data_IF_796892056732
#
_entry.id   IF_796892056732
#
_cell.length_a   1.000
_cell.length_b   1.000
_cell.length_c   1.000
_cell.angle_alpha   90.00
_cell.angle_beta   90.00
_cell.angle_gamma   90.00
#
_symmetry.space_group_name_H-M   'P 1'
#
loop_
_entity.id
_entity.type
_entity.pdbx_description
1 polymer ?
#
# COMPACT_ATOMS: atom_id res chain seq x y z
N UNK A 1 -27.17 -26.45 3.18
CA UNK A 1 -26.86 -24.92 2.94
C UNK A 1 -25.26 -24.61 3.24
N UNK A 2 -24.59 -24.03 2.23
CA UNK A 2 -23.38 -23.52 2.54
C UNK A 2 -23.48 -22.74 3.07
N UNK A 3 -22.94 -22.08 3.86
CA UNK A 3 -22.46 -20.45 4.18
C UNK A 3 -21.12 -20.34 3.63
N UNK A 4 -21.07 -19.47 2.24
CA UNK A 4 -19.92 -18.88 1.97
C UNK A 4 -19.63 -17.65 2.42
N UNK A 5 -18.77 -17.88 4.00
CA UNK A 5 -17.85 -16.50 4.25
C UNK A 5 -17.14 -16.23 3.44
N UNK A 6 -17.19 -14.97 2.65
CA UNK A 6 -16.60 -14.47 1.80
C UNK A 6 -16.81 -13.18 2.46
N UNK A 7 -14.97 -12.68 3.27
CA UNK A 7 -15.10 -11.61 4.05
C UNK A 7 -14.75 -10.74 3.03
N UNK A 8 -15.66 -10.20 2.49
CA UNK A 8 -15.46 -8.74 1.35
C UNK A 8 -15.70 -7.74 2.85
N UNK A 9 -14.65 -7.17 3.51
CA UNK A 9 -14.33 -6.30 4.21
C UNK A 9 -15.06 -5.11 3.56
N UNK A 10 -16.04 -4.45 4.10
CA UNK A 10 -16.98 -3.04 3.91
C UNK A 10 -15.91 -2.07 4.00
N UNK A 11 -16.09 -1.95 2.88
CA UNK A 11 -14.48 -0.70 3.17
C UNK A 11 -15.95 0.89 3.85
N UNK A 12 -15.92 1.51 4.47
CA UNK A 12 -16.15 2.43 4.87
C UNK A 12 -16.17 3.27 4.01
N UNK A 13 -17.94 4.35 4.00
CA UNK A 13 -17.83 5.61 3.14
C UNK A 13 -16.78 6.77 3.59
N UNK A 14 -16.31 6.62 4.62
CA UNK A 14 -15.42 7.03 5.06
C UNK A 14 -14.12 6.86 4.81
N UNK A 15 -13.81 6.13 4.64
CA UNK A 15 -12.47 5.06 3.79
C UNK A 15 -12.58 5.87 2.49
N UNK A 16 -13.63 5.56 1.42
CA UNK A 16 -13.75 5.94 0.44
C UNK A 16 -13.38 7.12 0.12
N UNK A 17 -14.38 8.14 0.88
CA UNK A 17 -14.24 9.70 1.00
C UNK A 17 -12.42 10.02 1.60
N UNK A 18 -12.08 9.62 2.42
CA UNK A 18 -10.58 9.91 2.96
C UNK A 18 -9.98 9.76 1.43
N UNK A 19 -9.70 8.94 1.20
CA UNK A 19 -8.54 7.69 0.18
C UNK A 19 -8.73 8.69 -1.20
N UNK A 20 -10.56 9.29 -1.34
CA UNK A 20 -10.40 10.12 -2.84
C UNK A 20 -9.76 11.26 -2.45
N UNK A 21 -9.99 11.79 -1.29
CA UNK A 21 -9.48 13.51 -0.95
C UNK A 21 -8.53 13.60 -0.84
N UNK A 22 -7.50 12.44 -0.34
CA UNK A 22 -6.05 12.22 -0.16
C UNK A 22 -5.48 11.59 -1.60
N UNK A 23 -6.65 11.60 -2.51
CA UNK A 23 -6.12 11.26 -3.98
C UNK A 23 -6.01 12.17 -4.86
N UNK A 24 -7.56 13.36 -4.41
CA UNK A 24 -7.58 14.17 -5.61
C UNK A 24 -6.57 15.44 -5.13
N UNK A 25 -6.19 15.76 -3.91
CA UNK A 25 -5.16 16.50 -3.19
C UNK A 25 -3.79 16.61 -3.20
N UNK A 26 -3.19 15.17 -3.37
CA UNK A 26 -2.00 15.03 -3.45
C UNK A 26 -1.30 14.88 -4.77
N UNK A 27 -0.04 14.56 -4.90
CA UNK A 27 0.95 14.14 -5.64
C UNK A 27 0.54 12.69 -5.99
N UNK A 28 0.30 12.11 -7.13
CA UNK A 28 0.18 10.53 -7.02
C UNK A 28 1.04 10.21 -7.90
N UNK A 29 1.84 9.20 -7.76
CA UNK A 29 2.44 8.27 -8.50
C UNK A 29 1.88 7.61 -9.37
N UNK A 30 1.74 6.66 -10.66
CA UNK A 30 1.30 5.90 -11.14
C UNK A 30 2.20 4.71 -11.62
N UNK A 31 2.03 3.60 -11.02
CA UNK A 31 3.32 2.21 -11.63
C UNK A 31 2.29 1.48 -12.20
N UNK A 32 2.23 1.12 -13.64
CA UNK A 32 2.06 -0.16 -14.37
C UNK A 32 3.26 -1.50 -14.45
N UNK A 33 2.53 -2.32 -13.89
CA UNK A 33 3.30 -3.75 -14.50
C UNK A 33 2.16 -4.85 -15.12
N UNK A 34 2.71 -5.14 -15.80
CA UNK A 34 1.79 -6.24 -16.59
C UNK A 34 0.23 -5.61 -16.56
N UNK A 35 -0.01 -4.56 -17.17
CA UNK A 35 -1.51 -4.00 -16.76
C UNK A 35 -2.06 -3.73 -16.11
N UNK A 36 -1.46 -3.96 -14.56
CA UNK A 36 -1.89 -3.57 -13.31
C UNK A 36 -1.15 -2.14 -13.21
N UNK A 37 -2.16 -1.11 -12.72
CA UNK A 37 -2.02 0.28 -11.98
C UNK A 37 -1.82 0.03 -10.87
N UNK A 38 -0.67 0.52 -9.93
CA UNK A 38 -1.31 0.80 -8.82
C UNK A 38 -0.06 1.93 -8.33
N UNK A 39 -1.14 2.81 -7.70
CA UNK A 39 -1.14 4.47 -7.20
C UNK A 39 -0.42 4.45 -5.98
N UNK A 40 0.40 5.29 -6.31
CA UNK A 40 1.69 5.65 -5.12
C UNK A 40 1.42 6.79 -4.25
N UNK A 41 0.80 7.11 -3.70
CA UNK A 41 1.07 8.64 -2.64
C UNK A 41 2.33 9.26 -2.29
N UNK A 42 2.72 10.17 -2.74
CA UNK A 42 4.03 11.13 -2.57
C UNK A 42 3.66 11.86 -1.12
N UNK A 43 3.91 10.77 0.14
CA UNK A 43 3.30 12.13 1.30
C UNK A 43 4.77 12.51 1.84
N UNK A 44 5.15 13.42 1.66
CA UNK A 44 6.37 14.48 2.46
C UNK A 44 6.58 14.20 4.12
N UNK A 45 5.13 13.96 4.27
CA UNK A 45 5.55 13.80 6.10
C UNK A 45 5.87 12.38 6.12
N UNK A 46 6.03 11.46 5.66
CA UNK A 46 6.96 10.26 6.18
C UNK A 46 8.39 10.47 5.52
N UNK A 47 9.05 9.55 6.31
CA UNK A 47 10.66 9.36 6.85
C UNK A 47 11.31 8.11 5.20
N UNK A 48 10.01 7.43 5.57
CA UNK A 48 10.09 5.94 5.25
C UNK A 48 8.81 5.39 4.20
N UNK A 49 8.90 5.36 2.67
CA UNK A 49 8.14 4.26 1.94
C UNK A 49 7.41 3.41 2.36
N UNK A 50 5.73 2.94 2.66
CA UNK A 50 5.15 1.84 3.41
C UNK A 50 4.90 1.50 1.75
N UNK A 51 4.88 -0.25 1.68
CA UNK A 51 4.32 -0.70 0.76
C UNK A 51 3.51 -1.80 1.33
N UNK A 52 2.40 -1.75 0.84
CA UNK A 52 1.20 -3.45 0.99
C UNK A 52 1.92 -4.36 0.62
N UNK A 53 2.04 -5.07 1.40
CA UNK A 53 2.64 -6.92 0.59
C UNK A 53 2.57 -7.23 -0.33
N UNK A 54 1.10 -6.95 -0.85
CA UNK A 54 0.88 -7.71 -2.45
C UNK A 54 1.26 -6.76 -3.75
N UNK A 55 1.88 -5.41 -2.94
CA UNK A 55 2.68 -4.71 -3.65
C UNK A 55 3.98 -4.94 -4.01
N UNK A 56 4.56 -5.41 -2.76
CA UNK A 56 5.65 -5.76 -2.81
C UNK A 56 6.12 -6.87 -3.55
N UNK A 57 5.18 -7.84 -3.47
CA UNK A 57 5.43 -9.33 -3.85
C UNK A 57 5.50 -9.21 -5.44
N UNK A 58 4.94 -7.85 -6.05
CA UNK A 58 4.84 -7.78 -7.22
C UNK A 58 6.14 -7.01 -7.85
N UNK A 59 7.35 -5.99 -6.63
CA UNK A 59 7.78 -4.67 -7.30
C UNK A 59 9.22 -5.68 -7.29
N UNK A 60 9.26 -6.04 -5.61
CA UNK A 60 10.36 -6.60 -5.05
C UNK A 60 11.34 -7.30 -6.57
N UNK A 61 12.56 -7.15 -5.86
CA UNK A 61 13.51 -7.73 -7.08
C UNK A 61 13.56 -9.34 -6.98
N UNK A 62 14.36 -10.61 -7.99
CA UNK A 62 14.31 -11.94 -7.14
C UNK A 62 15.07 -12.13 -6.32
N UNK A 63 15.75 -11.31 -5.95
CA UNK A 63 17.31 -11.48 -5.10
C UNK A 63 16.91 -10.79 -3.88
N UNK A 64 15.52 -10.36 -3.88
CA UNK A 64 15.38 -9.63 -2.50
C UNK A 64 14.70 -10.33 -1.56
N UNK A 65 15.47 -10.40 -0.47
CA UNK A 65 14.72 -10.98 0.97
C UNK A 65 14.47 -9.93 1.83
N UNK A 66 13.26 -9.77 2.31
CA UNK A 66 12.88 -9.32 3.54
C UNK A 66 13.62 -9.55 4.48
N UNK A 67 14.46 -8.34 4.99
CA UNK A 67 15.07 -8.20 7.06
C UNK A 67 13.77 -8.05 7.59
N UNK A 68 13.67 -9.00 8.66
CA UNK A 68 12.80 -8.83 9.46
C UNK A 68 12.63 -8.04 10.37
N UNK A 69 11.41 -7.42 10.63
CA UNK A 69 11.40 -6.14 11.14
C UNK A 69 10.18 -6.74 12.26
N UNK A 70 9.86 -6.04 13.28
CA UNK A 70 9.21 -6.62 14.54
C UNK A 70 8.53 -5.42 14.99
N UNK A 71 7.97 -4.33 14.20
CA UNK A 71 7.44 -2.97 14.36
C UNK A 71 6.52 -2.89 14.11
N UNK A 72 5.70 -2.34 14.82
CA UNK A 72 3.95 -1.90 15.38
C UNK A 72 3.99 -0.42 15.02
N UNK A 73 3.09 -0.02 13.45
CA UNK A 73 2.85 0.74 13.03
C UNK A 73 1.59 1.57 14.25
N UNK A 74 1.77 2.10 14.83
CA UNK A 74 0.40 2.61 15.74
C UNK A 74 -0.35 3.60 14.48
N UNK A 75 -1.99 3.31 14.17
CA UNK A 75 -3.04 3.98 13.31
C UNK A 75 -3.21 5.52 13.82
N UNK A 76 -3.76 6.35 13.65
CA UNK A 76 -4.84 7.59 14.48
C UNK A 76 -5.88 7.04 14.30
N UNK A 77 -6.64 6.22 13.67
CA UNK A 77 -7.92 5.37 13.20
C UNK A 77 -7.75 3.79 12.68
N UNK A 78 -8.16 3.27 13.98
CA UNK A 78 -7.77 1.61 13.28
C UNK A 78 -6.84 0.94 14.43
N UNK A 79 -6.88 -0.56 14.37
CA UNK A 79 -5.91 -1.48 15.10
C UNK A 79 -4.30 -1.04 14.52
N UNK A 80 -3.37 -1.17 15.51
CA UNK A 80 -2.11 -1.04 14.92
C UNK A 80 -1.71 -2.21 13.82
N UNK A 81 -0.53 -1.63 13.04
CA UNK A 81 -0.46 -2.16 12.03
C UNK A 81 0.91 -3.09 11.74
N UNK A 82 0.98 -4.53 11.80
CA UNK A 82 2.29 -5.25 11.87
C UNK A 82 3.52 -4.80 10.51
N UNK A 83 4.36 -4.36 10.76
CA UNK A 83 5.82 -4.21 9.60
C UNK A 83 6.21 -5.66 9.72
N UNK A 84 5.88 -6.35 8.83
CA UNK A 84 6.61 -7.48 8.20
C UNK A 84 8.07 -7.44 7.91
N UNK A 85 8.59 -6.36 7.23
CA UNK A 85 10.00 -6.46 7.35
C UNK A 85 10.13 -4.97 6.14
N UNK A 86 11.31 -4.98 5.80
CA UNK A 86 12.17 -4.26 4.97
C UNK A 86 13.34 -4.68 3.90
N UNK A 87 12.88 -3.91 3.11
CA UNK A 87 13.83 -4.48 1.19
C UNK A 87 13.70 -3.46 0.75
N UNK A 88 14.31 -3.49 -0.48
CA UNK A 88 14.38 -2.86 -1.86
C UNK A 88 13.96 -3.21 -2.46
N UNK A 89 12.92 -2.39 -3.38
CA UNK A 89 12.22 -2.51 -4.62
C UNK A 89 12.67 -1.62 -6.15
N UNK A 90 12.28 -1.98 -7.03
CA UNK A 90 12.30 -1.34 -8.35
C UNK A 90 11.45 -0.56 -8.87
N UNK A 91 10.70 0.73 -8.83
CA UNK A 91 9.37 1.01 -9.04
C UNK A 91 9.75 1.96 -9.76
N UNK A 92 9.46 2.38 -11.42
CA UNK A 92 9.53 3.34 -12.13
C UNK A 92 8.05 4.17 -12.48
N UNK A 93 7.89 5.08 -11.56
CA UNK A 93 6.50 5.91 -12.07
C UNK A 93 6.57 6.37 -13.55
N UNK A 94 5.06 6.31 -14.28
CA UNK A 94 5.24 6.37 -15.24
C UNK A 94 4.58 7.77 -15.04
N UNK A 95 3.50 8.04 -14.76
CA UNK A 95 3.17 9.60 -14.50
C UNK A 95 2.67 9.89 -13.51
N UNK A 96 2.98 11.24 -13.06
CA UNK A 96 2.37 12.17 -11.79
C UNK A 96 0.89 12.68 -12.57
N UNK A 97 -0.08 12.19 -11.67
CA UNK A 97 -1.68 12.51 -11.87
C UNK A 97 -1.41 13.71 -10.76
#
# INVERSE_FOLDING_TARGET
MKLNNQSNAEQSVSNRVINRVMFDESIVGCWEKNGRKVNFLFDSGTIKTIVARRIWDECKTSDTVLQPLSNILVTSVGSPVNVIGKGKCNVKIINII
#
